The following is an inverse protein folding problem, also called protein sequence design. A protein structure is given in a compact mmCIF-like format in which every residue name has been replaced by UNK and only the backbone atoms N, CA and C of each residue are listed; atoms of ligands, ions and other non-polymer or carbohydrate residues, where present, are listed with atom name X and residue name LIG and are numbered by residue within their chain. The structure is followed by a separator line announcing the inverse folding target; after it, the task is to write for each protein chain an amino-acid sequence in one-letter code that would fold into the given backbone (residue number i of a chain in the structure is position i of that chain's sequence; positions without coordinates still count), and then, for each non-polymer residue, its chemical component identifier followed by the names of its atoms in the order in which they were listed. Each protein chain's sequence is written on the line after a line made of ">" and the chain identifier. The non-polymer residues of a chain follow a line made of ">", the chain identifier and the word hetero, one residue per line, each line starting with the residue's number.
data_IF_431604005856
#
_entry.id   IF_431604005856
#
_cell.length_a   1.000
_cell.length_b   1.000
_cell.length_c   1.000
_cell.angle_alpha   90.00
_cell.angle_beta   90.00
_cell.angle_gamma   90.00
#
_symmetry.space_group_name_H-M   'P 1'
#
loop_
_entity.id
_entity.type
_entity.pdbx_description
1 polymer ?
#
# COMPACT_ATOMS: atom_id res chain seq x y z
N UNK A 1 -3.30 18.27 -63.24
CA UNK A 1 -2.62 18.75 -61.87
C UNK A 1 -3.40 17.66 -60.69
N UNK A 2 -3.12 16.32 -60.42
CA UNK A 2 -3.37 15.62 -59.59
C UNK A 2 -3.19 16.38 -58.23
N UNK A 3 -4.17 16.11 -56.90
CA UNK A 3 -4.25 16.77 -56.02
C UNK A 3 -3.94 15.43 -54.69
N UNK A 4 -2.99 14.53 -54.56
CA UNK A 4 -2.86 13.75 -53.46
C UNK A 4 -3.15 14.22 -52.29
N UNK A 5 -4.38 13.73 -51.77
CA UNK A 5 -5.03 14.03 -49.97
C UNK A 5 -4.36 13.19 -49.64
N UNK A 6 -3.28 13.39 -48.36
CA UNK A 6 -2.67 12.38 -47.88
C UNK A 6 -4.13 12.25 -46.22
N UNK A 7 -4.38 11.37 -45.88
CA UNK A 7 -5.20 11.09 -45.03
C UNK A 7 -4.07 10.34 -44.20
N UNK A 8 -3.91 11.07 -42.92
CA UNK A 8 -3.33 11.01 -41.83
C UNK A 8 -4.23 10.56 -40.70
N UNK A 9 -4.13 9.04 -40.51
CA UNK A 9 -4.64 8.44 -39.42
C UNK A 9 -4.32 8.00 -38.52
N UNK A 10 -4.53 9.22 -37.10
CA UNK A 10 -3.55 9.22 -35.90
C UNK A 10 -4.46 7.90 -35.14
N UNK A 11 -3.17 6.74 -34.85
CA UNK A 11 -3.59 5.65 -33.64
C UNK A 11 -3.75 6.77 -32.41
N UNK A 12 -4.77 6.52 -31.72
CA UNK A 12 -5.52 6.81 -30.59
C UNK A 12 -4.57 5.24 -29.93
N UNK A 13 -4.11 4.85 -29.31
CA UNK A 13 -3.60 4.19 -28.50
C UNK A 13 -4.45 4.54 -27.04
N UNK A 14 -5.15 4.23 -26.69
CA UNK A 14 -6.31 4.28 -25.50
C UNK A 14 -5.02 2.97 -24.47
N UNK A 15 -4.69 3.71 -23.84
CA UNK A 15 -3.79 3.05 -22.41
C UNK A 15 -5.29 2.57 -21.47
N UNK A 16 -5.40 1.32 -21.71
CA UNK A 16 -6.25 0.70 -20.62
C UNK A 16 -5.59 1.02 -19.15
N UNK A 17 -5.90 1.15 -18.69
CA UNK A 17 -5.89 0.76 -16.95
C UNK A 17 -5.12 -0.36 -16.84
N UNK A 18 -4.24 -0.81 -16.18
CA UNK A 18 -3.70 -2.00 -15.89
C UNK A 18 -4.85 -1.97 -14.84
N UNK A 19 -5.42 -3.46 -14.53
CA UNK A 19 -6.87 -3.20 -13.28
C UNK A 19 -5.61 -4.06 -12.12
N UNK A 20 -4.81 -3.52 -11.53
CA UNK A 20 -3.93 -4.02 -10.53
C UNK A 20 -5.00 -5.27 -10.10
N UNK A 21 -4.05 -6.57 -10.38
CA UNK A 21 -4.49 -7.62 -9.81
C UNK A 21 -4.43 -7.98 -8.68
N UNK A 22 -5.63 -7.32 -7.86
CA UNK A 22 -5.69 -7.65 -6.55
C UNK A 22 -5.86 -9.02 -5.97
N UNK A 23 -5.83 -9.58 -4.73
CA UNK A 23 -6.31 -10.50 -4.39
C UNK A 23 -7.43 -10.72 -3.20
N UNK A 24 -6.68 -9.67 -1.88
CA UNK A 24 -7.70 -9.67 -0.92
C UNK A 24 -7.56 -8.54 -0.75
N UNK A 25 -8.97 -7.91 -0.55
CA UNK A 25 -9.37 -6.17 0.14
C UNK A 25 -9.52 -6.42 1.52
N UNK A 26 -9.38 -5.68 2.49
CA UNK A 26 -9.82 -4.94 3.62
C UNK A 26 -10.27 -3.39 4.06
N UNK A 27 -11.18 -3.53 4.50
CA UNK A 27 -12.17 -1.91 4.27
C UNK A 27 -11.67 -1.49 5.83
N UNK A 28 -10.66 -0.59 6.15
CA UNK A 28 -10.52 0.03 7.39
C UNK A 28 -11.23 1.70 7.41
N UNK A 29 -11.80 1.69 8.88
CA UNK A 29 -11.86 3.39 9.18
C UNK A 29 -11.98 4.11 10.39
N UNK A 30 -11.77 5.07 10.49
CA UNK A 30 -11.55 5.85 12.15
C UNK A 30 -12.76 7.11 12.33
N UNK A 31 -13.01 6.79 13.33
CA UNK A 31 -14.59 8.06 13.70
C UNK A 31 -13.94 9.06 14.15
N UNK A 32 -14.60 10.07 14.64
CA UNK A 32 -14.38 11.55 14.91
C UNK A 32 -13.58 11.80 14.37
N UNK A 33 -12.97 12.01 13.10
CA UNK A 33 -11.76 12.78 12.46
C UNK A 33 -12.56 14.07 12.58
N UNK A 34 -11.85 14.95 12.65
CA UNK A 34 -11.57 16.44 12.17
C UNK A 34 -12.26 16.48 10.82
N UNK A 35 -12.93 17.69 10.57
CA UNK A 35 -13.62 18.66 9.21
C UNK A 35 -11.76 18.84 8.40
N UNK A 36 -11.08 18.64 9.05
CA UNK A 36 -9.99 19.25 8.33
C UNK A 36 -9.06 17.70 7.91
N UNK A 37 -9.19 16.59 8.51
CA UNK A 37 -8.56 15.46 8.46
C UNK A 37 -7.62 15.37 9.40
N UNK A 38 -6.96 13.87 9.95
CA UNK A 38 -6.48 12.96 10.41
C UNK A 38 -4.74 13.99 9.90
N UNK A 39 -4.22 14.16 10.92
CA UNK A 39 -2.50 14.53 10.82
C UNK A 39 -1.73 13.07 10.93
N UNK A 40 -2.56 12.19 11.53
CA UNK A 40 -1.73 10.99 11.53
C UNK A 40 -2.35 10.13 11.00
N UNK A 41 -2.11 8.48 10.95
CA UNK A 41 -2.29 7.52 11.23
C UNK A 41 -1.48 6.54 11.29
N UNK A 42 -1.62 5.62 12.20
CA UNK A 42 -0.74 3.82 11.98
C UNK A 42 -1.41 2.88 11.88
N UNK A 43 -0.70 2.48 10.97
CA UNK A 43 -1.03 0.53 10.15
C UNK A 43 -0.22 -0.63 10.94
N UNK A 44 -0.81 -1.39 11.64
CA UNK A 44 -0.17 -2.61 11.87
C UNK A 44 -0.15 -3.42 11.15
N UNK A 45 0.48 -4.01 11.03
CA UNK A 45 1.23 -5.70 10.32
C UNK A 45 1.78 -6.62 10.94
N UNK A 46 1.50 -7.35 10.56
CA UNK A 46 1.84 -8.89 10.93
C UNK A 46 2.84 -9.95 9.11
N UNK A 47 4.13 -10.18 9.45
CA UNK A 47 3.93 -10.89 8.15
C UNK A 47 4.90 -12.08 8.62
N UNK A 48 4.63 -13.06 9.61
CA UNK A 48 5.32 -13.48 10.45
C UNK A 48 5.27 -15.14 9.55
N UNK A 49 4.23 -15.08 8.51
CA UNK A 49 4.21 -16.43 7.95
C UNK A 49 4.40 -15.71 6.72
N UNK A 50 4.64 -15.03 6.18
CA UNK A 50 4.81 -14.59 4.70
C UNK A 50 5.99 -15.17 4.05
N UNK A 51 6.49 -15.57 2.71
CA UNK A 51 7.02 -16.36 2.06
C UNK A 51 8.47 -15.51 1.87
N UNK A 52 9.83 -15.96 2.01
CA UNK A 52 11.08 -15.16 2.26
C UNK A 52 11.61 -15.14 0.32
N UNK A 53 10.55 -14.14 -0.40
CA UNK A 53 10.53 -14.07 -1.76
C UNK A 53 9.54 -13.17 -1.84
N UNK A 54 10.12 -12.46 -3.62
CA UNK A 54 9.33 -11.37 -4.15
C UNK A 54 8.00 -11.74 -4.67
N UNK A 55 7.18 -10.83 -4.53
CA UNK A 55 5.57 -10.89 -5.41
C UNK A 55 4.76 -10.60 -3.99
N UNK A 56 4.55 -10.58 -3.24
CA UNK A 56 3.80 -10.15 -2.27
C UNK A 56 3.57 -8.46 -1.75
N UNK A 57 3.03 -8.00 -1.53
CA UNK A 57 2.60 -6.66 -1.65
C UNK A 57 1.30 -6.47 -0.36
N UNK A 58 1.33 -6.24 1.17
CA UNK A 58 0.48 -6.22 2.30
C UNK A 58 0.25 -4.16 2.22
N UNK A 59 -0.28 -3.76 1.85
CA UNK A 59 -0.62 -2.20 1.73
C UNK A 59 -2.17 -1.55 2.45
N UNK A 60 -2.00 -0.46 2.64
CA UNK A 60 -3.13 0.42 3.08
C UNK A 60 -2.98 1.66 2.54
N UNK A 61 -4.23 2.07 1.64
CA UNK A 61 -4.61 3.01 1.32
C UNK A 61 -5.24 4.49 2.19
N UNK A 62 -4.99 5.72 1.37
CA UNK A 62 -5.85 6.17 2.43
C UNK A 62 -5.53 7.70 1.57
N UNK A 63 -6.51 8.62 1.76
CA UNK A 63 -7.21 9.80 0.81
C UNK A 63 -7.25 10.85 1.32
N UNK A 64 -7.00 11.74 1.13
CA UNK A 64 -6.70 13.28 1.66
C UNK A 64 -7.80 14.32 1.44
N UNK A 65 -8.46 14.44 1.91
CA UNK A 65 -9.21 15.87 1.77
C UNK A 65 -8.58 16.95 0.27
N UNK A 66 -9.84 17.08 -0.30
CA UNK A 66 -9.61 17.79 -1.70
C UNK A 66 -8.98 17.27 -2.95
N UNK A 67 -8.77 15.64 -2.52
CA UNK A 67 -7.79 15.20 -3.06
C UNK A 67 -8.55 13.96 -3.59
N UNK A 68 -8.35 13.51 -5.72
CA UNK A 68 -9.27 12.43 -5.70
C UNK A 68 -8.34 11.13 -5.96
N UNK A 69 -6.82 11.05 -5.84
CA UNK A 69 -6.34 9.86 -5.85
C UNK A 69 -5.41 9.98 -4.25
N UNK A 70 -4.79 8.50 -4.40
CA UNK A 70 -5.21 7.94 -3.24
C UNK A 70 -3.18 8.21 -2.93
N UNK A 71 -2.94 7.83 -1.43
CA UNK A 71 -1.64 7.70 -1.00
C UNK A 71 -1.80 6.11 -0.86
N UNK A 72 -0.57 5.43 -0.58
CA UNK A 72 -0.65 4.06 0.07
C UNK A 72 0.56 3.69 0.81
N UNK A 73 0.70 3.10 1.63
CA UNK A 73 1.77 2.37 2.44
C UNK A 73 1.87 0.88 2.68
N UNK A 74 3.29 0.16 2.99
CA UNK A 74 3.00 -1.31 3.13
C UNK A 74 3.93 -2.02 3.01
N UNK A 75 4.21 -3.37 3.31
CA UNK A 75 5.67 -4.52 3.07
C UNK A 75 5.55 -5.39 1.90
N UNK A 76 6.38 -5.65 1.58
CA UNK A 76 6.67 -6.58 0.51
C UNK A 76 7.56 -7.77 1.27
N UNK A 77 7.43 -9.00 1.19
CA UNK A 77 8.57 -9.84 2.03
C UNK A 77 9.54 -9.53 0.72
N UNK A 78 10.93 -9.71 1.11
CA UNK A 78 11.96 -10.10 0.14
C UNK A 78 13.15 -11.47 0.17
N UNK A 79 13.07 -12.02 -1.00
CA UNK A 79 14.71 -12.87 -0.07
C UNK A 79 15.50 -12.67 0.38
N UNK A 80 15.98 -13.76 1.22
CA UNK A 80 16.98 -13.47 2.30
C UNK A 80 18.27 -12.64 1.86
N UNK A 81 19.06 -12.10 2.41
CA UNK A 81 20.32 -11.18 2.33
C UNK A 81 21.24 -11.27 3.26
N UNK A 82 22.37 -11.81 2.87
CA UNK A 82 23.32 -12.50 3.97
C UNK A 82 22.77 -13.06 5.33
N UNK A 83 22.14 -14.09 4.74
CA UNK A 83 21.78 -15.32 6.11
C UNK A 83 20.38 -14.69 7.03
N UNK A 84 20.15 -13.17 6.46
CA UNK A 84 18.80 -12.67 7.55
C UNK A 84 18.48 -12.03 6.51
N UNK A 85 16.40 -11.88 6.93
CA UNK A 85 14.84 -11.81 6.32
C UNK A 85 15.10 -10.38 5.96
N UNK A 86 14.61 -10.20 4.81
CA UNK A 86 14.33 -8.65 4.10
C UNK A 86 13.36 -8.22 4.28
N UNK A 87 12.87 -7.01 4.59
CA UNK A 87 11.71 -6.28 4.28
C UNK A 87 12.00 -4.78 3.36
N UNK A 88 11.09 -5.22 1.99
CA UNK A 88 10.83 -3.61 1.84
C UNK A 88 9.17 -3.30 2.28
N UNK A 89 9.58 -1.52 2.42
CA UNK A 89 8.16 -0.98 2.61
C UNK A 89 8.41 0.08 1.26
N UNK A 90 7.50 0.27 1.64
CA UNK A 90 6.77 1.67 0.45
C UNK A 90 5.76 2.60 0.80
N UNK A 91 6.35 3.49 0.73
CA UNK A 91 5.20 5.02 0.93
C UNK A 91 5.04 5.91 -0.33
N UNK A 92 4.01 5.40 -1.08
CA UNK A 92 3.66 6.61 -2.06
C UNK A 92 2.37 7.21 -2.10
N UNK A 93 2.17 8.13 -3.15
CA UNK A 93 1.23 9.26 -3.33
C UNK A 93 0.83 9.11 -5.27
N UNK A 94 -0.02 8.73 -5.36
CA UNK A 94 -0.60 8.89 -6.31
C UNK A 94 -1.14 10.22 -6.92
N UNK A 95 -1.04 10.97 -6.05
CA UNK A 95 -1.94 12.84 -6.49
C UNK A 95 -0.66 13.23 -7.31
N UNK A 96 -0.99 13.74 -8.50
CA UNK A 96 -0.25 14.65 -9.26
C UNK A 96 -0.19 15.65 -8.80
N UNK A 97 0.97 16.34 -8.83
CA UNK A 97 1.84 17.94 -8.30
C UNK A 97 2.46 17.38 -6.78
N UNK A 98 2.56 16.39 -6.61
CA UNK A 98 2.92 15.67 -5.30
C UNK A 98 4.74 15.35 -5.70
N UNK A 99 5.31 16.32 -5.16
CA UNK A 99 7.05 16.31 -4.78
C UNK A 99 7.52 16.02 -3.60
N UNK A 100 8.90 15.65 -3.80
CA UNK A 100 10.18 15.04 -3.01
C UNK A 100 11.68 15.11 -3.13
N UNK A 101 12.09 15.81 -2.12
CA UNK A 101 13.71 15.74 -2.28
C UNK A 101 14.24 14.57 -1.53
N UNK A 102 13.32 13.85 -1.07
CA UNK A 102 14.06 12.11 -0.11
C UNK A 102 14.79 11.37 -0.85
N UNK A 103 16.06 11.32 -0.33
CA UNK A 103 16.73 10.31 -0.94
C UNK A 103 16.01 9.21 -1.65
N UNK A 104 14.94 8.04 -0.63
CA UNK A 104 14.39 7.33 -0.74
C UNK A 104 13.27 7.20 -1.94
N UNK A 105 12.91 8.57 -2.23
CA UNK A 105 11.88 8.69 -3.34
C UNK A 105 12.17 9.04 -4.61
N UNK A 106 11.39 9.01 -5.36
CA UNK A 106 11.89 9.07 -6.93
C UNK A 106 10.08 9.90 -7.35
N UNK A 107 9.84 10.93 -8.35
CA UNK A 107 8.65 10.81 -9.04
C UNK A 107 8.09 9.69 -10.03
N UNK A 108 6.87 10.00 -9.84
CA UNK A 108 6.46 8.66 -10.40
C UNK A 108 5.93 7.67 -9.35
N UNK A 109 4.74 6.99 -9.65
CA UNK A 109 4.28 6.57 -8.77
C UNK A 109 3.33 4.68 -10.04
N UNK A 110 3.89 4.15 -9.58
CA UNK A 110 3.53 3.15 -10.63
C UNK A 110 3.10 3.39 -12.09
N UNK A 111 4.52 4.08 -12.54
CA UNK A 111 4.50 4.70 -13.74
C UNK A 111 3.52 5.49 -14.06
N UNK A 112 3.31 6.35 -13.14
CA UNK A 112 2.01 7.35 -13.40
C UNK A 112 2.19 8.52 -12.21
N UNK A 113 1.32 9.68 -12.43
CA UNK A 113 2.06 10.55 -11.70
C UNK A 113 1.72 10.35 -10.03
N UNK A 114 2.83 11.32 -9.19
CA UNK A 114 2.90 11.30 -8.47
C UNK A 114 4.33 11.03 -7.72
N UNK A 115 4.80 10.39 -6.51
CA UNK A 115 5.94 9.98 -6.06
C UNK A 115 5.78 8.42 -5.34
N UNK A 116 6.80 7.82 -5.49
CA UNK A 116 6.98 6.63 -5.09
C UNK A 116 7.93 6.50 -4.17
N UNK A 117 8.53 6.23 -2.90
CA UNK A 117 9.31 5.93 -1.73
C UNK A 117 9.48 4.36 -1.23
N UNK A 118 11.03 4.08 -1.20
CA UNK A 118 11.11 2.75 -0.67
C UNK A 118 12.08 2.65 -0.16
N UNK A 119 11.95 2.12 1.02
CA UNK A 119 13.60 1.45 1.90
C UNK A 119 13.54 -0.47 1.55
N UNK A 120 15.10 -1.15 1.91
CA UNK A 120 15.20 -2.60 2.26
C UNK A 120 15.77 -2.64 3.48
N UNK A 121 15.35 -3.21 4.23
CA UNK A 121 15.95 -3.02 5.31
C UNK A 121 15.82 -4.71 6.04
N UNK A 122 16.92 -5.22 7.11
CA UNK A 122 17.10 -6.46 7.73
C UNK A 122 16.17 -6.76 8.30
N UNK A 123 15.25 -7.68 8.85
CA UNK A 123 14.14 -7.85 9.59
C UNK A 123 13.69 -8.68 10.07
N UNK A 124 13.75 -9.46 11.44
CA UNK A 124 12.83 -10.71 11.36
C UNK A 124 11.33 -10.73 10.91
N UNK A 125 10.58 -11.76 10.22
CA UNK A 125 9.50 -11.27 10.03
C UNK A 125 8.47 -11.72 11.52
N UNK A 126 9.05 -12.50 12.03
CA UNK A 126 8.15 -12.84 13.37
C UNK A 126 8.12 -11.50 14.43
N UNK A 127 8.71 -10.36 14.19
CA UNK A 127 8.24 -9.08 14.91
C UNK A 127 7.40 -8.40 14.43
N UNK A 128 6.89 -7.35 15.38
CA UNK A 128 5.32 -6.97 15.13
C UNK A 128 5.57 -5.45 14.41
N UNK A 129 4.95 -5.13 13.06
CA UNK A 129 5.49 -4.23 12.40
C UNK A 129 4.15 -2.82 11.99
N UNK A 130 4.52 -1.64 12.71
CA UNK A 130 3.41 -0.92 12.10
C UNK A 130 4.17 0.45 11.25
N UNK A 131 3.49 0.67 10.68
CA UNK A 131 3.55 2.48 9.48
C UNK A 131 2.96 3.34 9.62
N UNK A 132 3.76 4.32 10.37
CA UNK A 132 3.19 5.42 10.47
C UNK A 132 3.46 6.23 9.49
N UNK A 133 2.16 6.43 9.51
CA UNK A 133 2.07 8.11 8.21
C UNK A 133 1.89 9.30 9.21
N UNK A 134 2.67 10.59 8.92
CA UNK A 134 2.90 11.62 9.81
C UNK A 134 2.71 12.83 8.99
N UNK A 135 1.60 14.10 9.15
CA UNK A 135 1.95 15.15 8.80
C UNK A 135 3.09 15.67 9.25
N UNK A 136 4.19 16.15 8.99
CA UNK A 136 5.48 16.86 9.13
C UNK A 136 5.34 18.61 8.94
N UNK A 137 4.52 18.81 8.60
CA UNK A 137 3.63 20.49 8.24
C UNK A 137 3.41 20.75 6.80
N UNK A 138 2.62 21.99 6.96
CA UNK A 138 2.09 22.14 5.91
C UNK A 138 1.20 20.75 5.17
N UNK A 139 1.53 20.69 3.88
CA UNK A 139 0.90 19.50 3.28
C UNK A 139 2.18 18.14 2.98
N UNK A 140 2.99 18.38 3.96
CA UNK A 140 4.24 16.91 3.77
C UNK A 140 3.63 15.69 4.82
N UNK A 141 4.24 14.88 4.03
CA UNK A 141 4.25 13.63 5.19
C UNK A 141 5.23 12.54 4.66
N UNK A 142 5.17 12.35 5.74
CA UNK A 142 6.46 11.08 6.15
C UNK A 142 5.95 9.53 6.29
N UNK A 143 6.12 8.83 5.96
CA UNK A 143 6.38 7.52 6.25
C UNK A 143 7.24 6.56 6.97
N UNK A 144 7.14 6.04 8.35
CA UNK A 144 8.26 5.53 9.14
C UNK A 144 7.20 3.94 9.72
N UNK A 145 8.21 3.08 8.81
CA UNK A 145 8.41 1.71 9.60
C UNK A 145 8.86 1.47 10.86
N UNK A 146 7.82 1.40 12.07
CA UNK A 146 7.86 1.19 13.54
C UNK A 146 8.46 -0.53 13.41
N UNK A 147 9.22 -0.97 14.26
CA UNK A 147 9.39 -2.22 14.70
C UNK A 147 8.81 -2.31 16.10
N UNK A 148 7.88 -2.89 16.42
CA UNK A 148 7.33 -2.64 18.00
C UNK A 148 7.86 -3.63 19.22
N UNK A 149 8.45 -4.37 18.62
CA UNK A 149 9.43 -5.59 19.57
C UNK A 149 10.45 -4.89 19.93
N UNK A 150 11.32 -4.13 19.13
CA UNK A 150 12.21 -3.56 19.51
C UNK A 150 12.04 -1.68 19.28
N UNK A 151 11.85 -1.55 19.19
CA UNK A 151 11.45 -0.53 19.04
C UNK A 151 12.15 0.74 17.56
N UNK A 152 12.86 -0.56 17.01
CA UNK A 152 13.51 -0.12 15.72
C UNK A 152 12.57 1.16 14.72
N UNK A 153 13.00 1.82 14.63
CA UNK A 153 12.59 2.66 13.77
C UNK A 153 12.93 3.27 11.94
N UNK A 154 12.43 2.70 11.28
CA UNK A 154 12.89 2.90 9.74
C UNK A 154 12.26 3.92 8.83
N UNK A 155 13.04 4.84 8.21
CA UNK A 155 12.60 6.16 7.71
C UNK A 155 12.53 5.55 6.01
N UNK A 156 11.24 5.33 5.52
CA UNK A 156 10.57 5.19 4.31
C UNK A 156 11.09 6.52 3.36
N UNK A 157 10.05 7.32 3.71
CA UNK A 157 10.38 8.62 2.58
C UNK A 157 9.51 9.71 3.27
N UNK A 158 9.65 10.98 2.52
CA UNK A 158 8.97 12.33 2.40
C UNK A 158 8.49 12.72 1.32
N UNK A 159 7.41 13.12 1.15
CA UNK A 159 6.82 13.96 0.45
C UNK A 159 5.82 14.98 0.39
N UNK A 160 5.75 15.82 0.10
CA UNK A 160 5.10 17.29 -0.17
C UNK A 160 3.63 17.19 -0.86
N UNK A 161 2.15 17.27 -0.50
CA UNK A 161 1.19 17.11 -1.42
C UNK A 161 1.08 18.87 -2.26
N UNK A 162 0.22 19.02 -3.01
CA UNK A 162 -0.13 19.99 -3.93
C UNK A 162 -0.58 21.29 -2.62
N UNK A 163 -0.32 22.39 -2.76
CA UNK A 163 -1.44 23.48 -1.76
C UNK A 163 -2.58 23.24 -1.45
N UNK A 164 -3.15 23.35 -0.67
CA UNK A 164 -4.65 22.96 -0.24
C UNK A 164 -5.30 21.75 -0.31
N UNK A 165 -4.16 20.76 0.09
CA UNK A 165 -4.44 19.30 0.59
C UNK A 165 -4.89 19.07 1.84
N UNK A 166 -5.88 18.86 1.87
CA UNK A 166 -6.45 18.25 3.65
C UNK A 166 -5.38 17.14 4.25
N UNK A 167 -5.81 16.91 5.33
CA UNK A 167 -5.54 15.72 5.75
C UNK A 167 -6.31 14.99 5.82
N UNK A 168 -5.76 13.19 5.86
CA UNK A 168 -6.46 11.79 5.62
C UNK A 168 -7.46 11.77 6.12
N UNK A 169 -8.53 11.04 5.10
CA UNK A 169 -10.09 10.97 5.54
C UNK A 169 -10.02 9.59 6.39
N UNK A 170 -10.94 9.13 7.08
CA UNK A 170 -11.39 8.33 8.36
C UNK A 170 -11.93 7.35 7.60
N UNK A 171 -11.67 6.69 6.17
CA UNK A 171 -11.89 5.52 5.79
C UNK A 171 -11.13 5.15 4.19
N UNK A 172 -10.89 3.62 4.03
CA UNK A 172 -10.40 3.57 2.88
C UNK A 172 -9.94 1.99 2.83
N UNK A 173 -9.30 0.88 2.04
CA UNK A 173 -8.91 -0.06 2.12
C UNK A 173 -7.74 -0.55 1.74
N UNK A 174 -7.24 -1.85 2.82
CA UNK A 174 -6.10 -2.20 2.74
C UNK A 174 -6.41 -3.79 1.71
N UNK A 175 -4.92 -4.20 1.32
CA UNK A 175 -5.29 -4.93 0.11
C UNK A 175 -4.17 -6.25 0.37
N UNK A 176 -4.25 -6.93 -0.24
CA UNK A 176 -3.06 -8.33 -0.08
C UNK A 176 -3.08 -8.11 -2.02
N UNK A 177 -2.15 -8.11 -2.33
CA UNK A 177 -1.48 -7.85 -3.96
C UNK A 177 -0.48 -8.87 -4.46
N UNK A 178 -0.62 -10.08 -5.01
CA UNK A 178 0.42 -10.70 -6.06
C UNK A 178 1.21 -9.68 -7.08
N UNK A 179 2.19 -8.85 -6.96
CA UNK A 179 2.22 -7.91 -8.26
C UNK A 179 3.21 -8.20 -8.92
N UNK A 180 3.55 -9.58 -9.37
CA UNK A 180 4.53 -10.56 -10.12
C UNK A 180 3.24 -10.93 -11.39
N UNK A 181 2.14 -10.36 -11.32
CA UNK A 181 0.77 -10.34 -12.10
C UNK A 181 0.82 -9.40 -13.26
N UNK A 182 1.42 -8.54 -12.72
CA UNK A 182 1.88 -7.35 -13.67
C UNK A 182 2.78 -7.30 -14.55
N UNK A 183 3.93 -8.16 -14.54
CA UNK A 183 5.10 -8.60 -15.03
C UNK A 183 4.94 -8.93 -17.05
N UNK A 184 3.44 -9.06 -17.33
CA UNK A 184 3.23 -9.76 -18.00
C UNK A 184 3.42 -11.20 -18.89
N UNK A 185 3.89 -11.88 -17.18
CA UNK A 185 3.94 -13.45 -17.42
C UNK A 185 2.53 -14.10 -17.23
N UNK A 186 2.59 -15.17 -17.04
CA UNK A 186 0.96 -15.64 -17.11
C UNK A 186 1.55 -16.29 -15.64
N UNK A 187 0.74 -16.49 -14.66
CA UNK A 187 0.69 -16.31 -13.34
C UNK A 187 -0.43 -17.14 -13.44
N UNK A 188 -0.83 -18.29 -12.94
CA UNK A 188 -1.93 -19.25 -12.67
C UNK A 188 -2.68 -18.92 -11.19
N UNK A 189 -3.33 -18.39 -10.94
CA UNK A 189 -4.12 -18.74 -9.06
C UNK A 189 -4.20 -19.90 -8.79
N UNK A 190 -3.53 -20.74 -9.15
CA UNK A 190 -3.30 -22.44 -8.41
C UNK A 190 -2.03 -22.66 -8.21
N UNK A 191 -0.60 -21.40 -8.68
CA UNK A 191 0.66 -21.54 -8.40
C UNK A 191 1.08 -20.15 -7.66
N UNK A 192 -0.07 -19.42 -7.08
CA UNK A 192 0.02 -18.70 -5.70
C UNK A 192 1.09 -19.15 -4.45
N UNK A 193 1.64 -18.66 -3.82
CA UNK A 193 2.76 -19.12 -2.85
C UNK A 193 1.68 -18.91 -1.83
N UNK A 194 1.73 -19.81 -0.74
CA UNK A 194 1.37 -19.46 0.59
C UNK A 194 1.95 -18.25 0.97
N UNK A 195 1.02 -17.25 1.76
CA UNK A 195 1.05 -16.48 2.86
C UNK A 195 0.28 -16.28 3.36
N UNK A 196 0.51 -15.98 4.90
CA UNK A 196 -0.37 -15.17 6.29
C UNK A 196 -0.02 -14.46 6.69
N UNK A 197 -0.58 -13.30 6.64
CA UNK A 197 -0.70 -11.72 7.32
C UNK A 197 -1.56 -11.74 8.22
N UNK A 198 -1.41 -10.39 8.95
CA UNK A 198 -2.06 -10.17 9.57
C UNK A 198 -2.34 -8.46 9.12
N UNK A 199 -3.55 -7.68 9.73
CA UNK A 199 -3.83 -6.51 9.54
C UNK A 199 -4.04 -6.28 10.88
N UNK A 200 -3.82 -5.06 11.85
CA UNK A 200 -4.01 -4.75 12.52
C UNK A 200 -5.36 -3.28 12.52
N UNK A 201 -5.76 -3.14 13.86
CA UNK A 201 -6.45 -2.26 13.34
C UNK A 201 -5.97 -0.31 13.87
N UNK A 202 -6.10 0.38 12.58
CA UNK A 202 -5.58 1.42 12.71
C UNK A 202 -5.60 2.71 13.35
N UNK A 203 -4.78 3.18 14.25
CA UNK A 203 -5.00 4.26 15.29
C UNK A 203 -4.33 5.84 14.46
N UNK A 204 -4.98 6.60 15.44
CA UNK A 204 -4.35 7.95 15.57
C UNK A 204 -4.13 8.75 16.86
N UNK A 205 -3.37 9.84 16.66
CA UNK A 205 -3.39 10.32 17.91
C UNK A 205 -4.46 11.38 18.15
N UNK A 206 -5.14 11.75 17.58
CA UNK A 206 -6.57 12.25 17.03
C UNK A 206 -7.30 12.29 18.30
N UNK A 207 -7.82 12.51 19.16
CA UNK A 207 -8.59 12.23 20.48
C UNK A 207 -9.83 11.91 20.32
N UNK A 208 -10.53 11.33 20.94
CA UNK A 208 -11.52 10.33 21.19
C UNK A 208 -11.82 9.73 19.31
N UNK A 209 -10.97 9.95 18.81
CA UNK A 209 -10.62 8.63 17.14
C UNK A 209 -11.02 7.29 17.53
N UNK A 210 -11.48 6.52 16.97
CA UNK A 210 -11.53 4.60 17.47
C UNK A 210 -11.59 4.20 15.45
N UNK A 211 -10.60 3.43 15.62
CA UNK A 211 -10.23 2.47 14.51
C UNK A 211 -10.73 1.24 14.56
N UNK A 212 -11.15 0.93 13.17
CA UNK A 212 -11.91 -0.07 13.06
C UNK A 212 -11.70 -0.88 11.31
N UNK A 213 -11.86 -2.15 11.52
CA UNK A 213 -11.24 -2.79 10.01
C UNK A 213 -12.37 -3.81 10.12
N UNK A 214 -13.13 -3.80 8.56
CA UNK A 214 -13.80 -4.52 8.19
C UNK A 214 -13.57 -5.75 8.15
N UNK A 215 -14.37 -6.77 7.53
CA UNK A 215 -14.08 -8.21 6.99
C UNK A 215 -13.38 -8.10 5.63
N UNK A 216 -12.38 -9.34 5.86
CA UNK A 216 -11.36 -9.58 4.22
C UNK A 216 -12.58 -10.40 3.41
N UNK A 217 -12.24 -9.63 2.17
CA UNK A 217 -12.69 -10.75 1.02
C UNK A 217 -12.04 -10.47 -0.20
N UNK A 218 -12.32 -11.35 -0.94
CA UNK A 218 -11.38 -11.82 -2.24
C UNK A 218 -11.71 -10.62 -3.19
N UNK A 219 -10.99 -10.29 -3.99
CA UNK A 219 -11.48 -9.42 -5.53
C UNK A 219 -10.32 -10.11 -6.63
N UNK A 220 -10.69 -9.39 -7.94
CA UNK A 220 -10.12 -9.85 -8.50
C UNK A 220 -10.46 -11.17 -9.65
N UNK A 221 -9.12 -11.77 -10.32
CA UNK A 221 -9.49 -13.05 -11.31
C UNK A 221 -8.95 -14.18 -10.61
N UNK A 222 -8.95 -14.20 -9.38
CA UNK A 222 -8.41 -15.55 -8.43
C UNK A 222 -9.57 -15.84 -6.89
N UNK A 223 -10.91 -14.92 -7.24
CA UNK A 223 -12.13 -15.15 -6.24
C UNK A 223 -12.26 -16.87 -6.12
N UNK A 224 -12.44 -17.13 -5.15
CA UNK A 224 -12.47 -18.82 -4.96
C UNK A 224 -11.54 -19.44 -4.81
N UNK A 225 -10.06 -19.23 -5.89
CA UNK A 225 -9.38 -19.82 -6.50
C UNK A 225 -7.93 -19.81 -5.85
N UNK A 226 -7.83 -19.43 -4.66
CA UNK A 226 -6.20 -19.18 -4.13
C UNK A 226 -6.02 -19.40 -2.30
N UNK A 227 -7.11 -20.55 -2.03
CA UNK A 227 -7.23 -20.97 -0.61
C UNK A 227 -7.59 -19.80 0.45
N UNK A 228 -8.37 -19.30 -0.25
CA UNK A 228 -8.27 -17.48 1.26
C UNK A 228 -9.13 -18.27 2.48
N UNK A 229 -8.71 -17.74 3.16
CA UNK A 229 -9.30 -17.53 4.45
C UNK A 229 -8.94 -16.37 5.47
N UNK A 230 -10.17 -16.05 6.29
CA UNK A 230 -9.85 -14.92 7.06
C UNK A 230 -10.06 -15.11 8.47
N UNK A 231 -9.73 -14.76 9.41
CA UNK A 231 -10.03 -14.30 10.68
C UNK A 231 -10.16 -13.23 11.55
N UNK A 232 -10.54 -13.07 12.54
CA UNK A 232 -10.66 -12.28 13.63
C UNK A 232 -9.76 -12.53 14.23
N UNK A 233 -8.55 -11.30 15.35
CA UNK A 233 -7.68 -11.61 16.38
C UNK A 233 -8.70 -11.33 17.17
N UNK A 234 -7.99 -11.31 18.69
CA UNK A 234 -8.49 -11.28 19.57
C UNK A 234 -8.01 -9.90 20.04
N UNK A 235 -7.07 -8.73 19.43
CA UNK A 235 -6.48 -7.50 19.38
C UNK A 235 -7.62 -6.76 18.66
N UNK A 236 -8.78 -7.34 17.52
CA UNK A 236 -9.96 -6.91 17.01
C UNK A 236 -9.61 -6.92 15.37
N UNK A 237 -7.96 -7.33 14.99
CA UNK A 237 -7.37 -6.80 14.27
C UNK A 237 -7.93 -8.37 12.82
N UNK A 238 -7.29 -8.65 12.09
CA UNK A 238 -7.65 -9.71 11.21
C UNK A 238 -6.80 -10.24 10.40
N UNK A 239 -6.05 -11.94 10.68
CA UNK A 239 -5.77 -12.71 9.95
C UNK A 239 -6.16 -13.50 8.08
N UNK A 240 -5.14 -12.90 7.49
CA UNK A 240 -5.81 -13.46 6.16
C UNK A 240 -4.67 -14.31 5.96
N UNK A 241 -5.05 -15.47 5.17
CA UNK A 241 -4.30 -16.94 4.48
C UNK A 241 -4.66 -16.73 2.83
N UNK A 242 -3.51 -17.02 2.23
CA UNK A 242 -4.06 -17.44 0.57
C UNK A 242 -2.71 -17.86 0.24
N UNK A 243 -3.18 -18.66 -0.89
CA UNK A 243 -1.80 -19.42 -1.34
C UNK A 243 -2.07 -20.72 -0.95
N UNK A 244 -1.07 -21.35 -1.36
CA UNK A 244 -0.84 -22.91 -1.38
C UNK A 244 0.55 -23.57 -0.86
#
# INVERSE_FOLDING_TARGET
>A
MSKNTFLLVTYVVALLPTLAMGLVGISWSVTSVPASGLTDITFPFSISNSPHKTGYYFAQQFNFNGQSDVGYTGLQPRPDSGGAPVIHAAFSSFIRGTTTSDINCHPGADGGPGVSCAVEFSAPYQDAYQIEVLNTGGTTWTGTVVDTTTGRRVHIGTWTLPSGTGGIKGSQVGFIEYYLWNDGQNHPCSTLPYTSMGFGVPTTTTGGAIGSLGNAFEYGNCVGKVAFKSQRTSDRGVAVNVGF
#
